data_IF_148025153267
#
_entry.id   IF_148025153267
#
_cell.length_a   1.000
_cell.length_b   1.000
_cell.length_c   1.000
_cell.angle_alpha   90.00
_cell.angle_beta   90.00
_cell.angle_gamma   90.00
#
_symmetry.space_group_name_H-M   'P 1'
#
loop_
_entity.id
_entity.type
_entity.pdbx_description
1 polymer ?
#
# COMPACT_ATOMS: atom_id res chain seq x y z
N UNK A 1 -8.11 -36.02 21.26
CA UNK A 1 -8.80 -34.75 20.41
C UNK A 1 -10.12 -35.16 20.92
N UNK A 2 -10.77 -33.99 20.79
CA UNK A 2 -12.18 -33.56 21.45
C UNK A 2 -12.95 -33.45 20.24
N UNK A 3 -14.03 -34.54 20.46
CA UNK A 3 -15.13 -34.77 19.47
C UNK A 3 -16.07 -33.41 19.60
N UNK A 4 -16.17 -32.49 18.51
CA UNK A 4 -17.37 -30.89 18.29
C UNK A 4 -18.50 -32.33 18.32
N UNK A 5 -19.59 -31.75 18.96
CA UNK A 5 -20.98 -31.86 19.45
C UNK A 5 -21.50 -32.18 18.14
N UNK A 6 -22.38 -32.80 17.31
CA UNK A 6 -23.64 -32.74 16.86
C UNK A 6 -24.34 -31.41 16.97
N UNK A 7 -24.60 -30.55 15.94
CA UNK A 7 -25.09 -29.67 15.85
C UNK A 7 -26.70 -29.69 15.11
N UNK A 8 -27.99 -29.41 15.93
CA UNK A 8 -29.27 -29.56 14.90
C UNK A 8 -29.84 -28.00 13.78
N UNK A 9 -28.62 -27.08 14.36
CA UNK A 9 -28.79 -25.66 13.24
C UNK A 9 -28.85 -26.02 12.37
N UNK A 10 -30.01 -25.77 11.31
CA UNK A 10 -29.85 -25.86 9.99
C UNK A 10 -28.79 -24.20 9.40
N UNK A 11 -27.94 -25.15 8.83
CA UNK A 11 -27.14 -24.38 7.65
C UNK A 11 -27.95 -23.54 6.24
N UNK A 12 -27.41 -22.44 6.75
CA UNK A 12 -28.42 -21.53 6.15
C UNK A 12 -29.24 -21.78 5.20
N UNK A 13 -30.75 -21.67 5.38
CA UNK A 13 -31.56 -21.53 4.13
C UNK A 13 -31.62 -19.96 3.14
N UNK A 14 -31.49 -20.32 1.78
CA UNK A 14 -32.17 -19.30 1.37
C UNK A 14 -32.95 -18.57 1.83
N UNK A 15 -33.38 -17.60 1.95
CA UNK A 15 -34.90 -17.04 2.61
C UNK A 15 -35.37 -15.97 1.61
N UNK A 16 -36.63 -16.03 0.90
CA UNK A 16 -36.27 -14.93 -0.34
C UNK A 16 -37.77 -14.01 1.09
N UNK A 17 -36.73 -13.02 0.85
CA UNK A 17 -37.80 -11.93 1.49
C UNK A 17 -37.69 -10.61 0.64
N UNK A 18 -39.52 -10.26 0.46
CA UNK A 18 -39.48 -9.31 0.24
C UNK A 18 -39.28 -8.00 0.64
N UNK A 19 -37.64 -7.30 0.11
CA UNK A 19 -37.12 -6.00 0.32
C UNK A 19 -37.96 -4.74 -0.13
N UNK A 20 -38.23 -4.11 1.19
CA UNK A 20 -38.79 -2.83 1.38
C UNK A 20 -38.03 -1.96 1.71
N UNK A 21 -37.67 -0.71 0.47
CA UNK A 21 -36.76 0.23 1.15
C UNK A 21 -36.06 0.54 2.49
N UNK A 22 -37.22 0.43 3.67
CA UNK A 22 -36.96 0.75 4.56
C UNK A 22 -35.73 -0.49 5.31
N UNK A 23 -35.71 -1.75 4.39
CA UNK A 23 -34.93 -2.98 5.02
C UNK A 23 -33.21 -2.77 4.64
N UNK A 24 -33.54 -2.30 3.21
CA UNK A 24 -32.52 -1.63 2.47
C UNK A 24 -31.63 -0.63 3.28
N UNK A 25 -32.24 -0.05 4.14
CA UNK A 25 -31.28 1.19 4.36
C UNK A 25 -30.72 1.01 5.87
N UNK A 26 -31.22 -0.46 6.19
CA UNK A 26 -31.14 -0.98 7.86
C UNK A 26 -29.75 -2.34 7.86
N UNK A 27 -29.81 -2.12 6.10
CA UNK A 27 -28.24 -3.25 6.00
C UNK A 27 -27.06 -2.00 6.12
N UNK A 28 -25.81 -3.17 6.23
CA UNK A 28 -24.82 -2.04 6.49
C UNK A 28 -24.25 -0.83 5.69
N UNK A 29 -24.60 0.50 6.14
CA UNK A 29 -24.76 1.74 4.94
C UNK A 29 -23.25 1.92 4.44
N UNK A 30 -22.43 0.64 4.40
CA UNK A 30 -21.05 1.07 3.24
C UNK A 30 -21.16 0.07 2.25
N UNK A 31 -22.07 -0.63 1.87
CA UNK A 31 -22.02 -1.40 0.39
C UNK A 31 -22.51 -1.27 -0.73
N UNK A 32 -23.63 -0.22 -0.38
CA UNK A 32 -24.50 0.46 -1.14
C UNK A 32 -24.51 2.28 -1.32
N UNK A 33 -24.03 2.37 -2.12
CA UNK A 33 -24.11 3.88 -2.09
C UNK A 33 -25.69 4.51 -2.45
N UNK A 34 -25.87 5.45 -3.08
CA UNK A 34 -27.48 6.17 -3.10
C UNK A 34 -28.40 5.10 -4.27
N UNK A 35 -29.22 4.42 -3.73
CA UNK A 35 -29.98 3.72 -4.88
C UNK A 35 -31.27 5.00 -5.10
N UNK A 36 -31.41 6.26 -4.35
CA UNK A 36 -32.26 6.94 -4.53
C UNK A 36 -31.93 8.22 -5.26
N UNK A 37 -32.18 8.84 -6.17
CA UNK A 37 -32.20 9.81 -7.42
C UNK A 37 -32.26 10.95 -6.87
N UNK A 38 -32.79 11.43 -5.63
CA UNK A 38 -32.99 12.45 -4.98
C UNK A 38 -32.62 12.64 -3.88
N UNK A 39 -31.50 12.13 -3.51
CA UNK A 39 -31.18 12.27 -2.14
C UNK A 39 -29.74 13.06 -2.15
N UNK A 40 -29.60 13.92 -1.19
CA UNK A 40 -28.23 14.56 -0.77
C UNK A 40 -26.86 13.53 -0.67
N UNK A 41 -25.93 13.51 -1.53
CA UNK A 41 -24.95 12.69 -1.31
C UNK A 41 -24.13 13.12 0.04
N UNK A 42 -24.43 14.24 0.73
CA UNK A 42 -23.89 14.67 1.94
C UNK A 42 -24.74 14.13 3.29
N UNK A 43 -25.94 13.59 2.86
CA UNK A 43 -26.80 12.97 3.71
C UNK A 43 -26.72 11.36 4.05
N UNK A 44 -25.45 10.84 3.35
CA UNK A 44 -25.09 9.66 3.59
C UNK A 44 -24.01 9.89 4.37
N UNK A 45 -24.07 9.53 6.38
CA UNK A 45 -22.54 8.94 6.63
C UNK A 45 -21.70 8.30 5.76
N UNK A 46 -20.50 8.69 5.63
CA UNK A 46 -20.05 7.92 4.27
C UNK A 46 -19.18 7.02 5.26
N UNK A 47 -19.70 5.88 5.75
CA UNK A 47 -19.46 4.69 6.54
C UNK A 47 -18.56 3.77 5.83
N UNK A 48 -17.90 2.71 6.04
CA UNK A 48 -17.44 1.88 4.97
C UNK A 48 -16.10 1.68 4.74
N UNK A 49 -15.69 1.06 3.66
CA UNK A 49 -14.24 0.74 3.14
C UNK A 49 -13.94 2.14 2.01
N UNK A 50 -13.72 2.95 2.14
CA UNK A 50 -13.93 4.15 1.61
C UNK A 50 -12.40 3.94 0.57
N UNK A 51 -11.36 3.14 0.97
CA UNK A 51 -10.24 3.41 0.22
C UNK A 51 -10.02 1.87 -0.38
N UNK A 52 -9.08 1.49 -1.06
CA UNK A 52 -8.97 0.50 -1.99
C UNK A 52 -8.09 -0.66 -0.47
N UNK A 53 -8.29 -1.63 -0.55
CA UNK A 53 -7.59 -3.11 -0.04
C UNK A 53 -7.07 -3.80 -0.65
N UNK A 54 -5.83 -3.87 -0.35
CA UNK A 54 -5.00 -4.74 -1.02
C UNK A 54 -4.50 -6.14 -0.04
N UNK A 55 -4.41 -7.35 -0.52
CA UNK A 55 -3.30 -8.21 0.24
C UNK A 55 -2.08 -8.22 -0.26
N UNK A 56 -0.73 -8.33 0.30
CA UNK A 56 0.37 -8.27 -0.02
C UNK A 56 0.90 -9.19 0.82
N UNK A 57 1.54 -9.99 0.09
CA UNK A 57 2.45 -11.06 -0.03
C UNK A 57 3.94 -10.55 -0.19
N UNK A 58 4.87 -10.76 1.12
CA UNK A 58 6.52 -10.11 0.99
C UNK A 58 7.39 -11.51 1.33
N UNK A 59 8.42 -11.41 0.97
CA UNK A 59 9.62 -12.69 1.35
C UNK A 59 10.26 -12.37 2.61
N UNK A 60 10.97 -13.02 3.16
CA UNK A 60 11.36 -13.04 4.32
C UNK A 60 11.98 -11.10 4.68
N UNK A 61 12.52 -10.37 3.78
CA UNK A 61 12.84 -9.17 4.01
C UNK A 61 12.35 -8.11 3.36
N UNK A 62 11.99 -7.00 4.19
CA UNK A 62 11.04 -6.40 3.62
C UNK A 62 11.62 -4.66 3.87
N UNK A 63 11.55 -4.18 2.76
CA UNK A 63 11.09 -2.65 2.68
C UNK A 63 10.08 -1.97 3.51
N UNK A 64 10.21 -1.67 4.70
CA UNK A 64 8.96 -0.54 5.50
C UNK A 64 8.65 0.31 5.32
N UNK A 65 10.08 1.12 4.79
CA UNK A 65 9.49 2.76 4.30
C UNK A 65 10.79 3.59 3.55
N UNK A 66 10.55 4.07 2.90
CA UNK A 66 11.62 5.04 2.08
C UNK A 66 11.25 6.52 2.20
N UNK A 67 12.29 6.84 2.14
CA UNK A 67 11.95 8.91 2.29
C UNK A 67 13.01 8.74 1.07
N UNK A 68 12.68 9.89 0.06
CA UNK A 68 13.34 10.54 -0.76
C UNK A 68 13.67 11.55 -0.51
N UNK A 69 15.25 12.46 -0.89
CA UNK A 69 15.47 13.22 -0.30
C UNK A 69 16.40 14.05 -1.57
N UNK A 70 16.13 14.64 -2.54
CA UNK A 70 16.64 15.13 -3.92
C UNK A 70 17.11 16.84 -3.62
N UNK A 71 17.95 16.91 -3.85
CA UNK A 71 18.99 17.82 -4.03
C UNK A 71 19.39 18.41 -5.40
N UNK A 72 19.99 19.66 -5.93
CA UNK A 72 20.20 20.04 -7.76
C UNK A 72 21.51 19.75 -7.95
N UNK A 73 22.11 18.67 -7.30
CA UNK A 73 23.42 17.82 -7.71
C UNK A 73 23.32 16.43 -6.91
N UNK A 74 22.21 16.01 -6.76
CA UNK A 74 22.20 14.83 -5.96
C UNK A 74 20.89 14.33 -5.36
N UNK A 75 20.95 13.20 -4.66
CA UNK A 75 20.01 12.78 -3.75
C UNK A 75 20.32 11.73 -2.49
N UNK A 76 19.55 11.72 -1.63
CA UNK A 76 19.34 10.43 -0.58
C UNK A 76 18.47 9.74 -0.58
N UNK A 77 18.52 8.80 -0.68
CA UNK A 77 17.33 7.91 -0.32
C UNK A 77 17.38 6.78 0.99
N UNK A 78 16.71 7.15 2.10
CA UNK A 78 16.55 6.33 3.53
C UNK A 78 15.60 5.44 3.53
N UNK A 79 16.05 4.18 3.64
CA UNK A 79 14.84 3.12 3.33
C UNK A 79 15.27 2.47 4.72
N UNK A 80 14.17 2.32 5.36
CA UNK A 80 13.99 1.36 6.66
C UNK A 80 13.53 -0.37 5.98
N UNK A 81 14.61 -0.76 6.49
CA UNK A 81 14.68 -2.10 6.75
C UNK A 81 14.18 -3.37 7.70
N UNK A 82 13.62 -4.18 7.47
CA UNK A 82 13.42 -5.22 8.70
C UNK A 82 13.28 -7.06 8.08
N UNK A 83 13.91 -7.97 8.55
CA UNK A 83 13.22 -8.95 8.61
C UNK A 83 12.06 -9.76 8.98
N UNK A 84 11.37 -10.39 8.46
CA UNK A 84 10.18 -10.88 8.78
C UNK A 84 10.59 -12.55 9.24
N UNK A 85 11.95 -13.35 8.84
CA UNK A 85 12.01 -14.52 9.22
C UNK A 85 13.78 -14.63 9.65
N UNK A 86 13.56 -14.21 11.13
CA UNK A 86 15.41 -14.35 11.38
C UNK A 86 16.27 -13.85 10.80
N UNK A 87 17.45 -13.63 10.89
CA UNK A 87 18.58 -12.20 10.49
C UNK A 87 18.89 -13.30 9.31
N UNK A 88 19.00 -12.28 7.98
CA UNK A 88 19.56 -12.21 6.87
C UNK A 88 20.43 -11.19 6.21
N UNK A 89 21.32 -11.84 5.18
CA UNK A 89 21.85 -10.40 4.19
C UNK A 89 21.52 -10.28 3.19
N UNK A 90 21.34 -9.35 2.77
CA UNK A 90 20.70 -8.63 1.82
C UNK A 90 21.58 -7.33 1.51
N UNK A 91 21.26 -6.59 -0.33
CA UNK A 91 21.83 -5.88 -0.55
C UNK A 91 21.11 -5.13 -1.65
N UNK A 92 21.22 -4.09 -0.55
CA UNK A 92 20.36 -2.49 -1.08
C UNK A 92 20.91 -2.16 -2.70
N UNK A 93 20.23 -1.21 -3.35
CA UNK A 93 20.41 -0.78 -4.10
C UNK A 93 19.05 -0.12 -4.76
N UNK A 94 19.18 1.86 -5.12
CA UNK A 94 18.54 2.24 -5.80
C UNK A 94 18.84 2.88 -7.34
N UNK A 95 17.76 3.09 -8.17
CA UNK A 95 18.06 3.04 -9.27
C UNK A 95 17.11 4.37 -9.44
N UNK A 96 17.13 5.65 -10.68
CA UNK A 96 16.96 6.48 -10.72
C UNK A 96 16.28 6.29 -12.24
N UNK A 97 14.86 6.44 -13.51
CA UNK A 97 14.50 6.51 -14.34
C UNK A 97 13.82 7.67 -14.79
N UNK A 98 14.10 8.02 -16.03
CA UNK A 98 13.47 9.05 -16.36
C UNK A 98 11.59 8.63 -17.12
N UNK A 99 10.82 8.74 -16.75
CA UNK A 99 9.25 8.12 -16.63
C UNK A 99 8.93 8.03 -17.98
N UNK A 100 9.98 9.13 -18.94
CA UNK A 100 9.17 9.43 -20.60
C UNK A 100 9.95 8.47 -21.53
N UNK A 101 10.93 8.25 -20.99
CA UNK A 101 12.37 7.17 -21.76
C UNK A 101 12.78 5.87 -21.28
N UNK A 102 12.56 6.05 -20.03
CA UNK A 102 12.39 3.95 -19.36
C UNK A 102 14.05 4.41 -18.71
N UNK A 103 14.61 4.96 -19.54
CA UNK A 103 16.31 5.16 -19.73
C UNK A 103 16.76 4.99 -18.13
N UNK A 104 17.26 4.54 -17.46
CA UNK A 104 18.42 4.57 -16.21
C UNK A 104 18.54 5.93 -16.15
N UNK A 105 18.68 6.96 -15.56
CA UNK A 105 19.31 8.40 -15.11
C UNK A 105 20.83 8.30 -14.45
N UNK A 106 20.19 7.37 -12.96
CA UNK A 106 21.74 7.69 -11.86
C UNK A 106 21.17 6.19 -11.20
N UNK A 107 22.22 5.69 -10.89
CA UNK A 107 22.12 4.58 -9.81
C UNK A 107 23.21 4.76 -8.44
N UNK A 108 22.50 4.12 -7.61
CA UNK A 108 23.40 4.33 -6.23
C UNK A 108 24.65 3.25 -6.18
N UNK A 109 25.43 3.16 -5.50
CA UNK A 109 26.45 2.12 -5.37
C UNK A 109 25.71 0.82 -4.52
N UNK A 110 25.70 -0.35 -4.67
CA UNK A 110 24.99 -0.82 -3.72
C UNK A 110 25.85 -0.97 -2.64
N UNK A 111 24.76 -1.28 -1.45
CA UNK A 111 25.15 -1.43 -0.05
C UNK A 111 24.73 -3.14 0.49
N UNK A 112 26.06 -3.35 1.30
CA UNK A 112 25.13 -4.72 1.97
C UNK A 112 24.79 -4.59 3.41
N UNK A 113 23.81 -5.09 3.60
CA UNK A 113 22.82 -5.29 4.98
C UNK A 113 22.55 -5.97 5.72
N UNK A 114 23.17 -6.35 6.70
CA UNK A 114 22.55 -7.55 7.26
C UNK A 114 20.98 -6.93 8.48
N UNK A 115 19.86 -7.76 7.93
CA UNK A 115 18.47 -7.65 7.90
C UNK A 115 18.36 -8.17 9.27
N UNK A 116 17.78 -7.89 10.24
CA UNK A 116 17.11 -8.61 11.84
C UNK A 116 16.18 -8.17 11.93
N UNK A 117 15.13 -8.67 12.73
CA UNK A 117 14.14 -8.56 13.24
C UNK A 117 13.31 -7.14 13.98
N UNK A 118 14.51 -6.29 13.71
CA UNK A 118 14.50 -4.34 14.26
C UNK A 118 14.26 -3.74 13.41
N UNK A 119 13.73 -2.79 13.06
CA UNK A 119 14.10 -1.67 12.08
C UNK A 119 15.23 -1.20 11.55
N UNK A 120 16.05 -1.29 10.97
CA UNK A 120 17.21 -0.83 10.35
C UNK A 120 17.13 0.28 9.49
N UNK A 121 18.02 1.11 9.49
CA UNK A 121 17.84 2.73 8.65
C UNK A 121 18.99 2.48 7.80
N UNK A 122 19.57 2.61 6.74
CA UNK A 122 19.86 2.74 5.69
C UNK A 122 20.41 3.79 4.55
N UNK A 123 21.60 4.17 4.27
CA UNK A 123 21.37 5.56 3.27
C UNK A 123 21.59 5.07 2.28
N UNK A 124 21.34 5.46 0.68
CA UNK A 124 21.74 5.10 -0.23
C UNK A 124 21.83 7.07 -0.95
N UNK A 125 22.66 7.13 -2.10
CA UNK A 125 23.39 8.71 -1.55
C UNK A 125 23.74 8.32 -3.07
N UNK A 126 23.24 9.08 -4.26
CA UNK A 126 23.57 9.56 -5.81
C UNK A 126 24.69 11.07 -5.55
N UNK A 127 25.62 11.18 -6.23
CA UNK A 127 25.78 12.39 -6.24
C UNK A 127 26.09 12.59 -7.57
N UNK A 128 27.10 14.03 -7.87
CA UNK A 128 26.93 14.45 -9.16
C UNK A 128 26.18 14.59 -10.27
N UNK A 129 25.12 14.47 -10.30
CA UNK A 129 23.71 14.51 -11.28
C UNK A 129 23.23 15.48 -11.71
N UNK A 130 22.91 16.01 -13.09
CA UNK A 130 22.03 17.19 -12.94
C UNK A 130 20.68 16.54 -13.43
N UNK A 131 19.75 16.83 -12.41
CA UNK A 131 18.69 16.19 -12.75
C UNK A 131 17.48 17.48 -13.58
N UNK A 132 16.07 16.69 -14.48
CA UNK A 132 15.31 17.98 -14.47
C UNK A 132 14.56 18.66 -13.62
N UNK A 133 14.40 20.10 -13.67
CA UNK A 133 13.36 20.43 -13.03
C UNK A 133 12.29 20.26 -12.56
N UNK A 134 11.72 19.55 -12.25
CA UNK A 134 10.04 19.34 -12.01
C UNK A 134 9.72 20.98 -11.86
N UNK A 135 8.25 21.40 -12.71
CA UNK A 135 7.54 22.21 -12.30
C UNK A 135 5.90 22.13 -13.02
N UNK A 136 4.80 22.76 -12.25
CA UNK A 136 3.72 22.56 -12.66
C UNK A 136 3.62 22.63 -13.93
N UNK A 137 4.34 23.20 -15.24
CA UNK A 137 4.46 23.00 -16.55
C UNK A 137 5.01 22.05 -17.15
N UNK A 138 6.09 21.45 -16.45
CA UNK A 138 7.18 20.90 -16.71
C UNK A 138 7.37 19.60 -15.68
N UNK A 139 7.00 18.76 -15.59
CA UNK A 139 6.23 18.14 -14.69
C UNK A 139 7.24 17.00 -14.61
N UNK A 140 8.25 16.66 -14.91
CA UNK A 140 9.26 15.71 -14.85
C UNK A 140 9.62 15.22 -14.05
N UNK A 141 9.05 13.66 -13.45
CA UNK A 141 9.11 12.82 -13.15
C UNK A 141 10.17 12.02 -13.65
#
# INVERSE_FOLDING_TARGET
MEKIPASTLSLGQAVTVNLTASKILTLSKGMFGPLSPDADNRSYDLHGIWQPVKLVVRDAGVIEDTWFIPSLDGARVQVETRSLNGNQSAVLKARWTDTKTNKIFAASKPVAVELNENKTTQNLTVNNVKPKLWTPADPNL
#
